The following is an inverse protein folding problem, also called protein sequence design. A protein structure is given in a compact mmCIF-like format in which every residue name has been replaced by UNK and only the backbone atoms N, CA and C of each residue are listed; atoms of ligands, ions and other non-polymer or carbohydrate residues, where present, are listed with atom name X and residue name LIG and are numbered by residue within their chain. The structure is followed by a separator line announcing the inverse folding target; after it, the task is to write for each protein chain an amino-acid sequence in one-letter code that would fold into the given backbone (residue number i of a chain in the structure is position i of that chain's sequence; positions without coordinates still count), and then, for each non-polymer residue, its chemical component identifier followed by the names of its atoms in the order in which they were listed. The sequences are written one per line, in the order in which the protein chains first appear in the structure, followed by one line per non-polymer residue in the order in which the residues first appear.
data_IF_779236631473
#
_entry.id   IF_779236631473
#
_cell.length_a   1.000
_cell.length_b   1.000
_cell.length_c   1.000
_cell.angle_alpha   90.00
_cell.angle_beta   90.00
_cell.angle_gamma   90.00
#
_symmetry.space_group_name_H-M   'P 1'
#
loop_
_entity.id
_entity.type
_entity.pdbx_description
1 polymer ?
2 non-polymer ?
3 water ?
#
# COMPACT_ATOMS: atom_id res chain seq x y z
N UNK A 2 -15.39 -11.58 13.84
CA UNK A 2 -16.17 -10.34 13.97
C UNK A 2 -15.44 -9.45 14.96
N UNK A 3 -14.48 -10.08 15.64
CA UNK A 3 -13.58 -9.45 16.57
C UNK A 3 -12.56 -8.63 15.80
N UNK A 4 -12.30 -9.02 14.55
CA UNK A 4 -11.33 -8.33 13.72
C UNK A 4 -11.79 -6.93 13.33
N UNK A 5 -13.05 -6.81 12.90
CA UNK A 5 -13.66 -5.52 12.56
C UNK A 5 -13.63 -4.55 13.75
N UNK A 6 -14.15 -5.02 14.89
CA UNK A 6 -14.13 -4.25 16.11
C UNK A 6 -12.70 -3.75 16.34
N UNK A 7 -11.73 -4.64 16.19
CA UNK A 7 -10.32 -4.28 16.42
C UNK A 7 -9.78 -3.26 15.43
N UNK A 8 -10.17 -3.36 14.16
CA UNK A 8 -9.79 -2.35 13.18
C UNK A 8 -10.43 -1.00 13.53
N UNK A 9 -11.73 -1.03 13.86
CA UNK A 9 -12.50 0.18 14.19
C UNK A 9 -11.84 0.96 15.32
N UNK A 10 -11.29 0.23 16.29
CA UNK A 10 -10.54 0.84 17.37
C UNK A 10 -9.34 1.62 16.83
N UNK A 11 -8.58 1.00 15.91
CA UNK A 11 -7.36 1.61 15.40
C UNK A 11 -7.70 2.71 14.41
N UNK A 12 -8.78 2.50 13.68
CA UNK A 12 -9.27 3.45 12.69
C UNK A 12 -9.77 4.73 13.38
N UNK A 13 -10.45 4.57 14.51
CA UNK A 13 -10.99 5.69 15.25
C UNK A 13 -9.88 6.49 15.92
N UNK A 14 -8.90 5.80 16.49
CA UNK A 14 -7.73 6.47 17.06
C UNK A 14 -7.02 7.33 16.04
N UNK A 15 -6.97 6.83 14.80
CA UNK A 15 -6.25 7.48 13.72
C UNK A 15 -6.97 8.76 13.31
N UNK A 16 -8.26 8.67 13.04
CA UNK A 16 -9.06 9.84 12.66
C UNK A 16 -9.05 10.90 13.76
N UNK A 17 -9.17 10.47 15.00
CA UNK A 17 -9.14 11.37 16.15
C UNK A 17 -7.73 11.97 16.27
N UNK A 18 -6.82 11.47 15.43
CA UNK A 18 -5.41 11.86 15.45
C UNK A 18 -4.70 11.59 16.79
N UNK A 19 -4.86 10.36 17.28
CA UNK A 19 -4.15 9.91 18.46
C UNK A 19 -3.12 8.87 18.07
N UNK A 20 -2.28 8.47 19.02
CA UNK A 20 -1.36 7.36 18.78
C UNK A 20 -2.18 6.10 18.54
N UNK A 21 -2.16 5.62 17.29
CA UNK A 21 -2.96 4.49 16.83
C UNK A 21 -2.14 3.20 16.60
N UNK A 22 -0.81 3.32 16.66
CA UNK A 22 0.08 2.23 16.32
C UNK A 22 -0.11 0.96 17.18
N UNK A 23 -0.24 1.11 18.52
CA UNK A 23 -0.50 -0.12 19.29
C UNK A 23 -1.74 -0.86 18.80
N UNK A 24 -2.84 -0.14 18.59
CA UNK A 24 -4.14 -0.74 18.23
C UNK A 24 -4.14 -1.36 16.86
N UNK A 25 -3.22 -0.87 16.02
CA UNK A 25 -3.06 -1.36 14.66
C UNK A 25 -2.18 -2.61 14.62
N UNK A 26 -1.20 -2.69 15.51
CA UNK A 26 -0.42 -3.92 15.65
C UNK A 26 -1.30 -5.06 16.15
N UNK A 27 -2.22 -4.73 17.05
CA UNK A 27 -3.22 -5.66 17.57
C UNK A 27 -4.13 -6.24 16.49
N UNK A 28 -4.36 -5.49 15.41
CA UNK A 28 -5.12 -5.98 14.27
C UNK A 28 -4.31 -6.99 13.50
N UNK A 29 -3.02 -6.72 13.33
CA UNK A 29 -2.12 -7.64 12.65
C UNK A 29 -2.02 -8.94 13.45
N UNK A 30 -1.73 -8.84 14.73
CA UNK A 30 -1.65 -10.00 15.60
C UNK A 30 -2.85 -10.91 15.38
N UNK A 31 -4.04 -10.32 15.37
CA UNK A 31 -5.29 -11.07 15.36
C UNK A 31 -5.67 -11.64 14.00
N UNK A 32 -5.34 -10.92 12.94
CA UNK A 32 -5.64 -11.42 11.59
C UNK A 32 -4.74 -12.62 11.29
N UNK A 34 -3.32 -14.75 13.54
CA UNK A 34 -3.75 -15.89 14.32
C UNK A 34 -5.08 -16.46 13.83
N UNK A 35 -5.89 -15.62 13.21
CA UNK A 35 -7.17 -16.08 12.66
C UNK A 35 -6.95 -17.04 11.50
N UNK A 36 -6.16 -16.61 10.52
CA UNK A 36 -5.84 -17.41 9.34
C UNK A 36 -5.10 -18.67 9.75
N UNK A 37 -4.16 -18.52 10.68
CA UNK A 37 -3.42 -19.63 11.26
C UNK A 37 -4.31 -20.74 11.86
N UNK A 38 -5.32 -20.36 12.64
CA UNK A 38 -6.12 -21.35 13.37
C UNK A 38 -7.39 -21.86 12.65
N UNK A 39 -7.80 -21.16 11.60
CA UNK A 39 -9.04 -21.53 10.91
C UNK A 39 -8.91 -21.77 9.41
N UNK A 40 -7.93 -21.14 8.78
CA UNK A 40 -7.83 -21.16 7.33
C UNK A 40 -6.95 -22.27 6.78
N UNK A 41 -7.44 -22.94 5.74
CA UNK A 41 -6.59 -23.77 4.90
C UNK A 41 -5.68 -22.85 4.09
N UNK A 42 -4.57 -23.41 3.61
CA UNK A 42 -3.63 -22.63 2.82
C UNK A 42 -2.96 -23.50 1.78
N UNK A 43 -3.26 -23.26 0.51
CA UNK A 43 -2.70 -24.05 -0.58
C UNK A 43 -2.36 -23.30 -1.86
N UNK A 44 -1.75 -24.00 -2.81
CA UNK A 44 -1.50 -23.44 -4.13
C UNK A 44 -2.84 -23.23 -4.82
N UNK A 45 -3.01 -22.07 -5.45
CA UNK A 45 -4.29 -21.74 -6.05
C UNK A 45 -4.23 -21.71 -7.57
N UNK A 46 -3.28 -20.94 -8.10
CA UNK A 46 -3.18 -20.70 -9.53
C UNK A 46 -1.93 -19.89 -9.83
N UNK A 47 -1.67 -19.68 -11.11
CA UNK A 47 -0.46 -18.99 -11.52
C UNK A 47 -0.74 -17.85 -12.48
N UNK A 48 0.17 -16.88 -12.48
CA UNK A 48 0.20 -15.92 -13.58
C UNK A 48 1.22 -16.44 -14.58
N UNK A 49 0.92 -16.26 -15.87
CA UNK A 49 1.86 -16.65 -16.91
C UNK A 49 2.13 -15.56 -17.95
N UNK A 50 3.39 -15.13 -18.01
CA UNK A 50 3.84 -14.20 -19.04
C UNK A 50 5.25 -14.55 -19.51
N UNK A 51 6.13 -13.56 -19.54
CA UNK A 51 7.56 -13.82 -19.78
C UNK A 51 8.09 -14.85 -18.79
N UNK A 52 7.58 -14.80 -17.56
CA UNK A 52 7.84 -15.82 -16.56
C UNK A 52 6.56 -16.38 -15.98
N UNK A 53 6.71 -17.35 -15.08
CA UNK A 53 5.59 -17.91 -14.32
C UNK A 53 5.66 -17.33 -12.92
N UNK A 54 4.50 -16.96 -12.38
CA UNK A 54 4.42 -16.57 -10.97
C UNK A 54 3.30 -17.33 -10.29
N UNK A 55 3.68 -18.17 -9.34
CA UNK A 55 2.72 -18.97 -8.59
C UNK A 55 2.08 -18.18 -7.47
N UNK A 56 0.77 -18.37 -7.31
CA UNK A 56 0.04 -17.72 -6.23
C UNK A 56 -0.67 -18.74 -5.37
N UNK A 57 -0.69 -18.48 -4.07
CA UNK A 57 -1.45 -19.29 -3.12
C UNK A 57 -2.75 -18.59 -2.67
N UNK A 58 -3.63 -19.36 -2.04
CA UNK A 58 -4.85 -18.80 -1.47
C UNK A 58 -5.14 -19.40 -0.11
N UNK A 59 -5.79 -18.64 0.77
CA UNK A 59 -6.32 -19.17 2.02
C UNK A 59 -7.74 -19.64 1.75
N UNK A 60 -8.15 -20.71 2.41
CA UNK A 60 -9.49 -21.27 2.22
C UNK A 60 -10.23 -21.40 3.55
N UNK A 61 -11.57 -21.36 3.46
CA UNK A 61 -12.44 -21.60 4.60
C UNK A 61 -13.87 -21.89 4.15
N UNK A 62 -14.39 -23.05 4.54
CA UNK A 62 -15.74 -23.47 4.18
C UNK A 62 -16.07 -23.25 2.70
N UNK A 63 -15.15 -23.66 1.83
CA UNK A 63 -15.35 -23.51 0.39
C UNK A 63 -14.74 -22.23 -0.16
N UNK A 64 -15.08 -21.10 0.46
CA UNK A 64 -14.61 -19.78 0.05
C UNK A 64 -13.08 -19.69 -0.09
N UNK A 65 -12.64 -18.82 -1.01
CA UNK A 65 -11.21 -18.57 -1.28
C UNK A 65 -10.86 -17.12 -1.00
N UNK A 66 -9.65 -16.88 -0.53
CA UNK A 66 -9.13 -15.52 -0.40
C UNK A 66 -8.57 -15.12 -1.76
N UNK A 67 -8.35 -13.82 -1.94
CA UNK A 67 -7.59 -13.31 -3.09
C UNK A 67 -6.24 -14.01 -3.15
N UNK A 68 -5.61 -14.05 -4.35
CA UNK A 68 -4.35 -14.78 -4.51
C UNK A 68 -3.20 -14.13 -3.74
N UNK A 69 -2.33 -14.97 -3.17
CA UNK A 69 -1.25 -14.55 -2.28
C UNK A 69 0.07 -15.12 -2.76
N UNK A 70 1.04 -14.24 -3.01
CA UNK A 70 2.39 -14.68 -3.31
C UNK A 70 3.01 -15.32 -2.09
N UNK A 71 3.04 -16.65 -2.10
CA UNK A 71 3.57 -17.47 -1.01
C UNK A 71 5.03 -17.14 -0.70
N UNK A 72 5.78 -16.82 -1.74
CA UNK A 72 7.16 -16.43 -1.60
C UNK A 72 7.30 -15.08 -0.90
N UNK A 73 6.19 -14.41 -0.63
CA UNK A 73 6.17 -13.05 -0.09
C UNK A 73 5.48 -12.98 1.27
N UNK A 74 4.39 -13.74 1.41
CA UNK A 74 3.62 -13.81 2.65
C UNK A 74 4.36 -14.67 3.65
N UNK A 75 4.52 -14.21 4.89
CA UNK A 75 5.17 -15.01 5.92
C UNK A 75 4.13 -15.84 6.68
N UNK A 76 3.99 -17.10 6.31
CA UNK A 76 2.97 -17.97 6.92
C UNK A 76 3.37 -18.63 8.26
N UNK A 77 4.44 -18.15 8.88
CA UNK A 77 4.88 -18.62 10.19
C UNK A 77 4.79 -17.45 11.16
N UNK A 78 3.96 -17.61 12.19
CA UNK A 78 3.69 -16.50 13.11
C UNK A 78 4.91 -16.00 13.90
N UNK A 79 5.66 -16.91 14.50
CA UNK A 79 6.85 -16.55 15.29
C UNK A 79 7.94 -15.93 14.41
N UNK A 80 8.09 -16.48 13.20
CA UNK A 80 8.93 -15.89 12.16
C UNK A 80 8.58 -14.42 11.95
N UNK A 81 7.29 -14.20 11.70
CA UNK A 81 6.75 -12.88 11.42
C UNK A 81 6.94 -11.93 12.59
N UNK A 82 6.83 -12.46 13.81
CA UNK A 82 6.91 -11.64 15.01
C UNK A 82 8.32 -11.12 15.21
N UNK A 83 9.31 -11.99 15.10
CA UNK A 83 10.70 -11.56 15.24
C UNK A 83 11.15 -10.77 14.00
N UNK A 84 10.56 -11.08 12.84
CA UNK A 84 10.77 -10.32 11.62
C UNK A 84 10.33 -8.88 11.81
N UNK A 85 9.10 -8.71 12.30
CA UNK A 85 8.49 -7.41 12.53
C UNK A 85 9.31 -6.51 13.43
N UNK A 86 9.86 -7.07 14.51
CA UNK A 86 10.69 -6.29 15.46
C UNK A 86 11.97 -5.76 14.83
N UNK A 87 12.60 -6.57 13.99
CA UNK A 87 13.86 -6.18 13.36
C UNK A 87 13.57 -5.16 12.27
N UNK A 88 12.51 -5.41 11.49
CA UNK A 88 12.00 -4.43 10.55
C UNK A 88 11.80 -3.07 11.26
N UNK A 89 11.19 -3.13 12.44
CA UNK A 89 10.94 -1.94 13.25
C UNK A 89 12.22 -1.19 13.63
N UNK A 90 13.26 -1.93 14.01
CA UNK A 90 14.53 -1.33 14.42
C UNK A 90 15.38 -0.83 13.26
N UNK A 91 15.23 -1.46 12.10
CA UNK A 91 15.97 -1.03 10.92
C UNK A 91 15.47 0.31 10.38
N UNK A 92 14.19 0.62 10.59
CA UNK A 92 13.65 1.93 10.22
C UNK A 92 14.30 3.11 10.99
N UNK A 93 14.75 2.85 12.22
CA UNK A 93 15.48 3.87 13.01
C UNK A 93 16.85 4.23 12.44
N UNK A 94 17.51 3.26 11.83
CA UNK A 94 18.78 3.49 11.14
C UNK A 94 18.70 3.07 9.66
N UNK A 95 17.80 3.72 8.93
CA UNK A 95 17.68 3.52 7.48
C UNK A 95 18.61 4.47 6.75
N UNK A 96 18.91 5.61 7.36
CA UNK A 96 19.92 6.54 6.82
C UNK A 96 21.26 5.88 6.55
N UNK A 97 21.79 5.18 7.57
CA UNK A 97 23.07 4.47 7.49
C UNK A 97 23.02 3.11 6.78
N UNK A 98 22.05 2.26 7.15
CA UNK A 98 21.92 0.95 6.52
C UNK A 98 20.54 0.63 5.91
N UNK A 99 20.52 0.35 4.61
CA UNK A 99 19.33 -0.21 3.97
C UNK A 99 19.68 -1.15 2.82
N UNK A 100 20.17 -2.33 3.17
CA UNK A 100 20.56 -3.34 2.18
C UNK A 100 19.36 -3.87 1.38
N UNK A 101 19.64 -4.77 0.43
CA UNK A 101 18.57 -5.44 -0.30
C UNK A 101 17.84 -6.39 0.63
N UNK A 102 18.50 -6.79 1.71
CA UNK A 102 17.87 -7.65 2.71
C UNK A 102 16.97 -6.85 3.63
N UNK A 103 17.27 -5.57 3.80
CA UNK A 103 16.41 -4.69 4.56
C UNK A 103 15.16 -4.35 3.75
N UNK A 104 15.36 -4.11 2.47
CA UNK A 104 14.26 -3.82 1.55
C UNK A 104 13.35 -5.02 1.35
N UNK A 105 13.91 -6.21 1.12
CA UNK A 105 13.10 -7.42 0.88
C UNK A 105 12.19 -7.78 2.05
N UNK A 106 12.67 -7.53 3.26
CA UNK A 106 11.94 -7.90 4.46
C UNK A 106 10.89 -6.84 4.82
N UNK A 107 11.22 -5.58 4.59
CA UNK A 107 10.25 -4.49 4.72
C UNK A 107 9.09 -4.77 3.77
N UNK A 108 9.43 -5.13 2.53
CA UNK A 108 8.45 -5.49 1.54
C UNK A 108 7.61 -6.66 2.00
N UNK A 109 8.26 -7.72 2.47
CA UNK A 109 7.55 -8.92 2.90
C UNK A 109 6.69 -8.69 4.12
N UNK A 110 7.17 -7.83 5.02
CA UNK A 110 6.43 -7.49 6.25
C UNK A 110 5.18 -6.69 5.87
N UNK A 111 5.36 -5.60 5.12
CA UNK A 111 4.21 -4.80 4.70
C UNK A 111 3.20 -5.70 3.99
N UNK A 112 3.67 -6.50 3.04
CA UNK A 112 2.81 -7.40 2.28
C UNK A 112 1.98 -8.27 3.21
N UNK A 113 2.65 -8.96 4.11
CA UNK A 113 2.02 -9.88 5.03
C UNK A 113 1.01 -9.14 5.93
N UNK A 114 1.40 -7.99 6.46
CA UNK A 114 0.54 -7.25 7.37
C UNK A 114 -0.79 -6.89 6.71
N UNK A 115 -0.71 -6.22 5.55
CA UNK A 115 -1.88 -5.78 4.78
C UNK A 115 -2.67 -6.96 4.21
N UNK A 117 -2.76 -10.02 5.25
CA UNK A 117 -3.33 -10.85 6.29
C UNK A 117 -4.70 -10.31 6.66
N UNK A 118 -4.81 -8.99 6.77
CA UNK A 118 -6.09 -8.38 7.05
C UNK A 118 -7.03 -8.56 5.87
N UNK A 119 -6.52 -8.34 4.66
CA UNK A 119 -7.32 -8.44 3.44
C UNK A 119 -7.95 -9.82 3.26
N UNK A 120 -7.13 -10.87 3.36
CA UNK A 120 -7.62 -12.25 3.20
C UNK A 120 -8.65 -12.66 4.24
N UNK A 121 -8.50 -12.15 5.46
CA UNK A 121 -9.49 -12.36 6.51
C UNK A 121 -10.89 -11.88 6.10
N UNK A 122 -10.95 -10.71 5.46
CA UNK A 122 -12.19 -10.16 4.91
C UNK A 122 -12.75 -10.96 3.74
N UNK A 123 -11.89 -11.54 2.92
CA UNK A 123 -12.36 -12.35 1.80
C UNK A 123 -13.04 -13.63 2.29
N UNK A 124 -12.56 -14.15 3.43
CA UNK A 124 -13.09 -15.40 3.96
C UNK A 124 -14.27 -15.18 4.90
N UNK A 125 -14.19 -14.15 5.74
CA UNK A 125 -15.23 -13.95 6.75
C UNK A 125 -16.11 -12.73 6.49
N UNK A 126 -15.90 -12.13 5.31
CA UNK A 126 -16.79 -11.12 4.69
C UNK A 126 -17.58 -10.26 5.67
N UNK A 127 -16.87 -9.58 6.57
CA UNK A 127 -17.50 -8.70 7.54
C UNK A 127 -16.79 -7.36 7.65
N UNK A 128 -17.45 -6.31 7.17
CA UNK A 128 -16.89 -4.97 7.18
C UNK A 128 -17.25 -4.15 5.96
N UNK A 129 -16.76 -2.91 5.93
CA UNK A 129 -17.09 -1.96 4.87
C UNK A 129 -16.73 -2.41 3.45
N UNK A 130 -16.01 -3.54 3.32
CA UNK A 130 -15.52 -4.02 2.01
C UNK A 130 -14.47 -3.06 1.43
N UNK A 131 -14.29 -1.93 2.12
CA UNK A 131 -13.20 -1.00 1.83
C UNK A 131 -12.24 -0.96 3.02
N UNK A 132 -12.53 -1.77 4.04
CA UNK A 132 -11.69 -1.83 5.25
C UNK A 132 -10.22 -2.28 5.06
N UNK A 133 -9.95 -3.25 4.14
CA UNK A 133 -8.54 -3.55 3.86
C UNK A 133 -7.79 -2.33 3.30
N UNK A 134 -8.44 -1.58 2.42
CA UNK A 134 -7.87 -0.33 1.96
C UNK A 134 -7.62 0.59 3.14
N UNK A 135 -8.58 0.63 4.06
CA UNK A 135 -8.47 1.48 5.24
C UNK A 135 -7.29 1.04 6.11
N UNK A 136 -7.14 -0.27 6.28
CA UNK A 136 -6.04 -0.76 7.07
C UNK A 136 -4.69 -0.46 6.41
N UNK A 137 -4.60 -0.66 5.10
CA UNK A 137 -3.40 -0.29 4.34
C UNK A 137 -2.93 1.13 4.67
N UNK A 138 -3.80 2.12 4.58
CA UNK A 138 -3.43 3.49 4.93
C UNK A 138 -2.94 3.60 6.39
N UNK A 139 -3.73 3.10 7.32
CA UNK A 139 -3.45 3.13 8.76
C UNK A 139 -2.08 2.53 9.09
N UNK A 140 -1.83 1.36 8.50
CA UNK A 140 -0.59 0.64 8.68
C UNK A 140 0.59 1.45 8.19
N UNK A 142 0.73 4.60 7.59
CA UNK A 142 0.82 5.79 8.39
C UNK A 142 1.53 5.44 9.68
N UNK A 143 1.27 4.24 10.20
CA UNK A 143 2.00 3.76 11.36
C UNK A 143 3.50 3.69 11.07
N UNK A 144 3.89 2.91 10.04
CA UNK A 144 5.33 2.75 9.74
C UNK A 144 6.01 4.07 9.38
N UNK A 145 5.40 4.88 8.52
CA UNK A 145 6.02 6.14 8.13
C UNK A 145 6.30 7.02 9.34
N UNK A 146 5.59 6.77 10.43
CA UNK A 146 5.75 7.57 11.64
C UNK A 146 6.95 7.09 12.47
N UNK A 147 7.22 5.80 12.42
CA UNK A 147 8.36 5.24 13.11
C UNK A 147 9.63 5.76 12.46
N UNK A 149 10.34 8.50 9.89
CA UNK A 149 10.65 9.92 9.87
C UNK A 149 9.77 10.62 10.87
N UNK A 150 10.02 10.42 12.16
CA UNK A 150 9.06 10.94 13.14
C UNK A 150 9.13 12.44 13.38
N UNK A 151 9.96 13.15 12.62
CA UNK A 151 10.14 14.59 12.79
C UNK A 151 9.42 15.46 11.76
N UNK A 152 8.80 14.82 10.77
CA UNK A 152 8.09 15.53 9.72
C UNK A 152 6.62 15.72 10.08
N UNK A 153 5.94 16.65 9.41
CA UNK A 153 4.59 17.08 9.79
C UNK A 153 3.52 16.21 9.15
N UNK A 154 2.87 15.39 9.97
CA UNK A 154 1.85 14.45 9.52
C UNK A 154 0.44 15.02 9.53
N UNK A 155 0.17 15.88 10.51
CA UNK A 155 -1.19 16.29 10.86
C UNK A 155 -1.72 17.50 10.09
N UNK A 156 -1.36 17.61 8.82
CA UNK A 156 -1.93 18.66 8.00
C UNK A 156 -2.99 18.10 7.05
N UNK A 157 -4.11 18.80 6.95
CA UNK A 157 -5.13 18.49 5.97
C UNK A 157 -5.16 19.60 4.92
N UNK A 158 -5.14 19.23 3.65
CA UNK A 158 -5.25 20.22 2.56
C UNK A 158 -6.68 20.26 2.01
N UNK A 159 -7.31 21.45 2.04
CA UNK A 159 -8.67 21.73 1.57
C UNK A 159 -9.06 20.98 0.28
N UNK A 160 -8.24 21.11 -0.75
CA UNK A 160 -8.61 20.55 -2.05
C UNK A 160 -8.51 19.02 -2.11
N UNK A 161 -7.60 18.44 -1.31
CA UNK A 161 -7.52 16.99 -1.14
C UNK A 161 -8.72 16.47 -0.33
N UNK A 162 -9.08 17.18 0.75
CA UNK A 162 -10.27 16.84 1.54
C UNK A 162 -11.55 16.92 0.71
N UNK A 163 -11.58 17.87 -0.21
CA UNK A 163 -12.71 18.05 -1.11
C UNK A 163 -12.91 16.83 -2.02
N UNK A 164 -11.81 16.39 -2.64
CA UNK A 164 -11.85 15.28 -3.58
C UNK A 164 -12.20 13.95 -2.89
N UNK A 165 -11.75 13.79 -1.65
CA UNK A 165 -11.98 12.57 -0.89
C UNK A 165 -13.39 12.52 -0.32
N UNK A 166 -13.90 13.67 0.10
CA UNK A 166 -15.27 13.78 0.61
C UNK A 166 -16.27 13.52 -0.50
N UNK A 167 -16.01 14.08 -1.68
CA UNK A 167 -16.88 13.89 -2.84
C UNK A 167 -16.85 12.47 -3.38
N UNK A 168 -15.68 11.85 -3.32
CA UNK A 168 -15.48 10.46 -3.73
C UNK A 168 -16.37 9.53 -2.91
N UNK A 169 -16.26 9.63 -1.59
CA UNK A 169 -17.08 8.86 -0.64
C UNK A 169 -18.58 9.08 -0.83
N UNK A 170 -18.97 10.33 -1.12
CA UNK A 170 -20.38 10.69 -1.37
C UNK A 170 -20.96 10.02 -2.62
N UNK A 171 -20.11 9.66 -3.57
CA UNK A 171 -20.52 8.90 -4.74
C UNK A 171 -20.64 7.43 -4.36
N UNK A 172 -19.50 6.78 -4.12
CA UNK A 172 -19.47 5.38 -3.78
C UNK A 172 -18.90 5.15 -2.36
N UNK A 173 -19.80 4.92 -1.38
CA UNK A 173 -19.42 4.55 0.01
C UNK A 173 -18.46 3.36 0.14
N UNK A 174 -18.34 2.54 -0.91
CA UNK A 174 -17.44 1.36 -0.92
C UNK A 174 -16.06 1.67 -1.51
N UNK A 175 -15.97 2.72 -2.31
CA UNK A 175 -14.71 3.18 -2.88
C UNK A 175 -14.33 4.57 -2.33
N UNK A 176 -13.48 4.58 -1.31
CA UNK A 176 -13.09 5.80 -0.59
C UNK A 176 -11.60 6.12 -0.70
N UNK A 177 -11.27 7.40 -0.82
CA UNK A 177 -9.92 7.82 -1.06
C UNK A 177 -9.04 7.89 0.21
N UNK A 178 -7.94 7.14 0.17
CA UNK A 178 -6.97 7.11 1.27
C UNK A 178 -5.64 7.63 0.76
N UNK A 179 -5.35 8.90 1.08
CA UNK A 179 -4.10 9.56 0.68
C UNK A 179 -3.41 10.05 1.93
N UNK A 180 -2.09 9.89 2.01
CA UNK A 180 -1.32 10.40 3.16
C UNK A 180 -0.49 11.60 2.75
N UNK A 181 -0.60 12.69 3.51
CA UNK A 181 0.21 13.87 3.28
C UNK A 181 1.24 13.99 4.39
N UNK A 182 2.51 14.01 4.00
CA UNK A 182 3.59 14.32 4.92
C UNK A 182 4.29 15.58 4.44
N UNK A 183 4.27 16.62 5.26
CA UNK A 183 4.93 17.90 4.94
C UNK A 183 6.27 18.00 5.66
N UNK A 184 7.29 18.49 4.93
CA UNK A 184 8.65 18.62 5.47
C UNK A 184 8.75 19.75 6.48
N UNK A 185 9.29 19.43 7.64
CA UNK A 185 9.46 20.41 8.72
C UNK A 185 10.36 21.59 8.36
N UNK A 186 11.17 21.44 7.30
CA UNK A 186 12.32 22.30 7.05
C UNK A 186 12.26 23.11 5.75
N UNK A 187 11.34 22.72 4.87
CA UNK A 187 11.11 23.41 3.61
C UNK A 187 9.65 23.29 3.18
N UNK A 188 9.17 24.23 2.37
CA UNK A 188 7.83 24.16 1.82
C UNK A 188 7.70 23.12 0.68
N UNK A 189 7.75 21.85 1.08
CA UNK A 189 7.52 20.73 0.19
C UNK A 189 6.97 19.56 1.00
N UNK A 190 6.14 18.75 0.35
CA UNK A 190 5.50 17.61 0.99
C UNK A 190 5.20 16.53 -0.02
N UNK A 191 5.07 15.30 0.48
CA UNK A 191 4.65 14.18 -0.33
C UNK A 191 3.16 13.90 -0.15
N UNK A 192 2.60 13.23 -1.14
CA UNK A 192 1.22 12.79 -1.12
C UNK A 192 1.23 11.33 -1.52
N UNK A 193 0.82 10.46 -0.59
CA UNK A 193 0.87 9.03 -0.82
C UNK A 193 -0.52 8.40 -1.02
N UNK A 194 -0.96 8.27 -2.28
CA UNK A 194 -2.20 7.58 -2.56
C UNK A 194 -2.02 6.09 -2.35
N UNK A 195 -2.84 5.52 -1.48
CA UNK A 195 -2.75 4.09 -1.19
C UNK A 195 -3.92 3.37 -1.80
N UNK A 196 -3.64 2.25 -2.45
CA UNK A 196 -4.63 1.36 -3.05
C UNK A 196 -4.04 -0.04 -3.09
N UNK A 197 -4.82 -1.05 -2.72
CA UNK A 197 -4.38 -2.43 -2.78
C UNK A 197 -4.11 -2.78 -4.25
N UNK A 198 -5.12 -2.58 -5.09
CA UNK A 198 -4.96 -2.63 -6.55
C UNK A 198 -5.65 -1.38 -7.11
N UNK A 199 -5.22 -0.94 -8.30
CA UNK A 199 -5.63 0.37 -8.78
C UNK A 199 -6.93 0.37 -9.58
N UNK A 200 -7.04 -0.59 -10.50
CA UNK A 200 -8.16 -0.69 -11.44
C UNK A 200 -8.34 0.60 -12.26
N UNK A 201 -9.56 1.11 -12.32
CA UNK A 201 -9.83 2.33 -13.09
C UNK A 201 -9.46 3.61 -12.35
N UNK A 202 -9.22 3.49 -11.05
CA UNK A 202 -8.82 4.63 -10.22
C UNK A 202 -7.34 5.03 -10.40
N UNK A 203 -6.76 4.59 -11.51
CA UNK A 203 -5.35 4.88 -11.82
C UNK A 203 -5.14 6.34 -12.22
N UNK A 204 -6.16 6.94 -12.85
CA UNK A 204 -6.10 8.35 -13.24
C UNK A 204 -6.09 9.27 -12.02
N UNK A 205 -6.69 8.82 -10.92
CA UNK A 205 -6.94 9.64 -9.76
C UNK A 205 -5.68 10.32 -9.13
N UNK A 206 -4.59 9.56 -8.91
CA UNK A 206 -3.37 10.22 -8.44
C UNK A 206 -2.74 11.19 -9.44
N UNK A 207 -2.88 10.92 -10.73
CA UNK A 207 -2.33 11.78 -11.77
C UNK A 207 -3.08 13.09 -11.80
N UNK A 208 -4.40 13.02 -11.93
CA UNK A 208 -5.26 14.19 -11.91
C UNK A 208 -5.02 15.05 -10.67
N UNK A 209 -4.91 14.42 -9.52
CA UNK A 209 -4.66 15.13 -8.26
C UNK A 209 -3.32 15.88 -8.29
N UNK A 210 -2.29 15.24 -8.85
CA UNK A 210 -0.97 15.84 -8.95
C UNK A 210 -1.01 17.11 -9.81
N UNK A 211 -1.64 16.97 -10.98
CA UNK A 211 -1.91 18.09 -11.86
C UNK A 211 -2.56 19.25 -11.13
N UNK A 212 -3.65 18.96 -10.41
CA UNK A 212 -4.40 19.98 -9.70
C UNK A 212 -3.53 20.70 -8.67
N UNK A 213 -2.74 19.94 -7.91
CA UNK A 213 -1.85 20.53 -6.90
C UNK A 213 -0.74 21.38 -7.51
N UNK A 214 -0.25 20.99 -8.67
CA UNK A 214 0.77 21.75 -9.39
C UNK A 214 0.18 23.09 -9.88
N UNK A 215 -1.05 23.06 -10.36
CA UNK A 215 -1.64 24.27 -10.91
C UNK A 215 -2.34 25.12 -9.87
N UNK A 216 -2.24 24.75 -8.59
CA UNK A 216 -2.86 25.49 -7.50
C UNK A 216 -1.80 26.04 -6.55
N UNK A 217 -0.84 25.19 -6.19
CA UNK A 217 0.24 25.56 -5.26
C UNK A 217 1.57 25.90 -5.95
N UNK A 218 1.68 25.60 -7.25
CA UNK A 218 2.94 25.76 -7.95
C UNK A 218 3.64 24.44 -8.07
N UNK A 219 4.66 24.38 -8.92
CA UNK A 219 5.19 23.12 -9.42
C UNK A 219 6.10 22.27 -8.54
N UNK A 220 6.76 22.87 -7.56
CA UNK A 220 7.74 22.12 -6.77
C UNK A 220 7.36 21.93 -5.32
N UNK A 221 6.06 21.96 -5.05
CA UNK A 221 5.54 21.90 -3.68
C UNK A 221 5.04 20.50 -3.31
N UNK A 222 4.39 19.83 -4.27
CA UNK A 222 3.83 18.49 -4.02
C UNK A 222 4.36 17.41 -4.95
N UNK A 223 4.72 16.29 -4.35
CA UNK A 223 5.30 15.17 -5.09
C UNK A 223 4.55 13.92 -4.69
N UNK A 224 4.09 13.18 -5.69
CA UNK A 224 3.22 12.03 -5.46
C UNK A 224 3.98 10.74 -5.62
N UNK A 225 3.86 9.87 -4.62
CA UNK A 225 4.41 8.54 -4.69
C UNK A 225 3.27 7.59 -4.48
N UNK A 226 3.10 6.66 -5.40
CA UNK A 226 1.98 5.74 -5.39
C UNK A 226 2.34 4.40 -4.77
N UNK A 227 1.62 4.03 -3.72
CA UNK A 227 1.84 2.76 -3.01
C UNK A 227 0.71 1.77 -3.23
N UNK A 228 1.05 0.59 -3.73
CA UNK A 228 0.09 -0.48 -3.97
C UNK A 228 0.56 -1.83 -3.43
N UNK A 229 -0.29 -2.83 -3.50
CA UNK A 229 0.09 -4.18 -3.11
C UNK A 229 0.37 -5.02 -4.35
N UNK A 230 -0.56 -5.03 -5.28
CA UNK A 230 -0.41 -5.78 -6.52
C UNK A 230 -1.25 -5.15 -7.62
N UNK A 231 -1.40 -5.90 -8.71
CA UNK A 231 -2.39 -5.62 -9.74
C UNK A 231 -3.00 -6.95 -10.14
N UNK A 232 -2.96 -7.90 -9.23
CA UNK A 232 -3.51 -9.23 -9.47
C UNK A 232 -5.02 -9.22 -9.59
N UNK A 233 -5.53 -10.10 -10.43
CA UNK A 233 -6.95 -10.34 -10.50
C UNK A 233 -7.19 -11.83 -10.48
N UNK A 234 -8.13 -12.24 -9.65
CA UNK A 234 -8.50 -13.63 -9.53
C UNK A 234 -9.46 -14.02 -10.63
N UNK A 235 -9.21 -15.18 -11.23
CA UNK A 235 -10.21 -15.86 -12.03
C UNK A 235 -10.53 -17.12 -11.25
N UNK A 236 -11.60 -17.04 -10.43
CA UNK A 236 -11.98 -18.12 -9.50
C UNK A 236 -12.38 -19.43 -10.17
N UNK A 237 -12.86 -19.34 -11.40
CA UNK A 237 -13.29 -20.50 -12.17
C UNK A 237 -12.12 -21.27 -12.79
N UNK A 238 -11.21 -20.54 -13.46
CA UNK A 238 -10.09 -21.16 -14.21
C UNK A 238 -8.83 -21.38 -13.39
N UNK A 239 -8.86 -21.01 -12.11
CA UNK A 239 -7.73 -21.19 -11.21
C UNK A 239 -6.45 -20.65 -11.84
N UNK A 240 -6.42 -19.35 -12.05
CA UNK A 240 -5.22 -18.66 -12.52
C UNK A 240 -5.31 -17.18 -12.19
N UNK A 241 -4.19 -16.47 -12.27
CA UNK A 241 -4.12 -15.07 -11.86
C UNK A 241 -3.74 -14.15 -13.02
N UNK A 242 -4.55 -13.11 -13.23
CA UNK A 242 -4.22 -12.07 -14.19
C UNK A 242 -3.51 -10.91 -13.52
N UNK A 243 -2.85 -10.09 -14.32
CA UNK A 243 -2.23 -8.87 -13.87
C UNK A 243 -2.88 -7.79 -14.72
N UNK A 244 -3.71 -6.95 -14.10
CA UNK A 244 -4.45 -5.93 -14.85
C UNK A 244 -3.62 -4.67 -15.05
N UNK A 245 -3.00 -4.58 -16.22
CA UNK A 245 -2.09 -3.48 -16.52
C UNK A 245 -2.51 -2.63 -17.69
N UNK A 246 -2.19 -1.35 -17.59
CA UNK A 246 -2.58 -0.39 -18.60
C UNK A 246 -1.35 0.48 -18.97
N UNK A 247 -0.31 -0.15 -19.56
CA UNK A 247 0.97 0.53 -19.73
C UNK A 247 0.88 1.75 -20.63
N UNK A 248 0.05 1.67 -21.66
CA UNK A 248 -0.20 2.81 -22.56
C UNK A 248 -0.79 3.99 -21.82
N UNK A 249 -1.77 3.69 -20.96
CA UNK A 249 -2.46 4.71 -20.21
C UNK A 249 -1.54 5.47 -19.24
N UNK A 250 -0.68 4.73 -18.56
CA UNK A 250 0.22 5.31 -17.57
C UNK A 250 1.25 6.20 -18.24
N UNK A 251 1.67 5.80 -19.44
CA UNK A 251 2.61 6.62 -20.21
C UNK A 251 1.96 7.93 -20.66
N UNK A 252 0.78 7.84 -21.26
CA UNK A 252 -0.01 9.02 -21.56
C UNK A 252 -0.17 9.89 -20.31
N UNK A 253 -0.47 9.26 -19.19
CA UNK A 253 -0.65 10.00 -17.96
C UNK A 253 0.64 10.68 -17.48
N UNK A 254 1.75 9.93 -17.44
CA UNK A 254 3.05 10.50 -17.05
C UNK A 254 3.50 11.66 -17.92
N UNK A 255 3.30 11.51 -19.24
CA UNK A 255 3.81 12.47 -20.18
C UNK A 255 2.90 13.69 -20.29
N UNK A 256 1.61 13.46 -20.50
CA UNK A 256 0.72 14.54 -20.88
C UNK A 256 -0.25 15.02 -19.79
N UNK A 257 -0.50 14.21 -18.77
CA UNK A 257 -1.38 14.62 -17.67
C UNK A 257 -0.63 15.19 -16.47
N UNK A 258 0.35 14.43 -15.97
CA UNK A 258 1.10 14.84 -14.80
C UNK A 258 2.23 13.87 -14.52
N UNK A 259 3.22 14.30 -13.75
CA UNK A 259 4.33 13.42 -13.39
C UNK A 259 4.31 13.03 -11.92
N UNK A 260 4.35 11.73 -11.65
CA UNK A 260 4.51 11.20 -10.30
C UNK A 260 5.94 10.75 -10.10
N UNK A 261 6.40 10.79 -8.85
CA UNK A 261 7.77 10.50 -8.52
C UNK A 261 8.06 9.01 -8.59
N UNK A 262 7.05 8.19 -8.35
CA UNK A 262 7.23 6.75 -8.36
C UNK A 262 5.96 5.95 -8.19
N UNK A 264 4.95 2.07 -6.60
CA UNK A 264 5.50 1.04 -5.74
C UNK A 264 4.53 -0.12 -5.52
N UNK A 265 5.06 -1.34 -5.58
CA UNK A 265 4.27 -2.54 -5.37
C UNK A 265 5.02 -3.53 -4.50
N UNK A 266 4.26 -4.27 -3.71
CA UNK A 266 4.81 -5.43 -3.03
C UNK A 266 5.03 -6.48 -4.09
N UNK A 267 4.03 -6.63 -4.93
CA UNK A 267 4.02 -7.62 -5.99
C UNK A 267 3.92 -6.85 -7.29
N UNK A 268 5.07 -6.47 -7.82
CA UNK A 268 5.13 -5.69 -9.06
C UNK A 268 4.70 -6.56 -10.22
N UNK A 269 3.68 -6.11 -10.99
CA UNK A 269 3.31 -6.88 -12.17
C UNK A 269 4.46 -6.88 -13.15
N UNK A 270 4.75 -8.05 -13.69
CA UNK A 270 5.83 -8.27 -14.64
C UNK A 270 5.81 -7.28 -15.81
N UNK A 271 4.62 -6.93 -16.32
CA UNK A 271 4.50 -5.96 -17.40
C UNK A 271 5.08 -4.59 -17.04
N UNK A 272 4.91 -4.16 -15.79
CA UNK A 272 5.38 -2.85 -15.37
C UNK A 272 6.90 -2.78 -15.14
N UNK A 273 7.60 -3.90 -15.35
CA UNK A 273 9.06 -3.90 -15.16
C UNK A 273 9.88 -3.52 -16.41
N UNK A 274 9.16 -3.19 -17.48
CA UNK A 274 9.74 -2.91 -18.78
C UNK A 274 10.13 -1.45 -18.95
N UNK A 275 11.08 -1.20 -19.84
CA UNK A 275 11.61 0.15 -20.11
C UNK A 275 10.57 1.16 -20.60
N UNK A 276 9.55 0.71 -21.33
CA UNK A 276 8.50 1.63 -21.81
C UNK A 276 7.81 2.40 -20.68
N UNK A 277 7.80 1.81 -19.48
CA UNK A 277 7.35 2.48 -18.27
C UNK A 277 8.49 3.01 -17.42
N UNK A 278 9.47 2.15 -17.15
CA UNK A 278 10.55 2.47 -16.22
C UNK A 278 11.46 3.58 -16.73
N UNK A 279 11.39 3.90 -18.02
CA UNK A 279 12.16 5.00 -18.59
C UNK A 279 11.59 6.32 -18.12
N UNK A 280 10.27 6.39 -18.00
CA UNK A 280 9.60 7.65 -17.71
C UNK A 280 9.02 7.75 -16.29
N UNK A 281 8.90 6.61 -15.59
CA UNK A 281 8.50 6.59 -14.17
C UNK A 281 9.12 5.43 -13.39
N UNK A 282 9.77 5.74 -12.25
CA UNK A 282 10.23 4.69 -11.35
C UNK A 282 9.12 3.72 -10.94
N UNK A 283 9.41 2.43 -11.05
CA UNK A 283 8.48 1.37 -10.65
C UNK A 283 9.28 0.52 -9.70
N UNK A 284 9.17 0.81 -8.41
CA UNK A 284 10.02 0.16 -7.43
C UNK A 284 9.19 -0.68 -6.43
N UNK A 285 9.72 -0.91 -5.24
CA UNK A 285 9.17 -1.89 -4.31
C UNK A 285 8.66 -1.18 -3.05
N UNK A 287 9.47 -1.94 -0.01
CA UNK A 287 10.72 -1.75 0.70
C UNK A 287 11.54 -0.58 0.14
N UNK A 288 11.59 -0.46 -1.20
CA UNK A 288 12.23 0.68 -1.84
C UNK A 288 11.49 1.98 -1.54
N UNK A 289 10.16 1.86 -1.39
CA UNK A 289 9.31 2.98 -1.04
C UNK A 289 9.77 3.70 0.20
N UNK A 290 10.09 2.95 1.25
CA UNK A 290 10.44 3.55 2.54
C UNK A 290 11.70 4.36 2.39
N UNK A 291 12.72 3.77 1.77
CA UNK A 291 13.97 4.46 1.54
C UNK A 291 13.76 5.69 0.64
N UNK A 292 13.05 5.53 -0.47
CA UNK A 292 12.79 6.66 -1.34
C UNK A 292 12.12 7.83 -0.62
N UNK A 293 11.13 7.50 0.20
CA UNK A 293 10.40 8.52 0.96
C UNK A 293 11.34 9.17 1.97
N UNK A 294 12.12 8.35 2.68
CA UNK A 294 13.08 8.87 3.65
C UNK A 294 14.08 9.74 2.95
N UNK A 295 14.66 9.21 1.87
CA UNK A 295 15.61 9.92 1.05
C UNK A 295 15.09 11.32 0.68
N UNK A 296 13.82 11.40 0.30
CA UNK A 296 13.15 12.65 -0.07
C UNK A 296 13.24 13.69 1.04
N UNK A 297 12.98 13.23 2.26
CA UNK A 297 12.95 14.13 3.40
C UNK A 297 14.35 14.44 3.94
N UNK A 298 15.28 13.51 3.79
CA UNK A 298 16.68 13.77 4.10
C UNK A 298 17.16 14.88 3.16
N UNK A 299 16.84 14.72 1.88
CA UNK A 299 17.09 15.75 0.88
C UNK A 299 16.36 17.08 1.18
N UNK A 300 15.34 17.03 2.04
CA UNK A 300 14.54 18.21 2.39
C UNK A 300 13.59 18.66 1.25
N UNK A 301 13.47 17.80 0.23
CA UNK A 301 12.66 18.08 -0.96
C UNK A 301 13.33 17.58 -2.23
N UNK A 302 12.76 17.98 -3.38
CA UNK A 302 13.40 17.87 -4.71
C UNK A 302 13.65 16.47 -5.31
N UNK A 303 13.17 15.40 -4.66
CA UNK A 303 13.36 14.04 -5.19
C UNK A 303 12.05 13.36 -5.57
#
# INVERSE_FOLDING_TARGET
XDILKEKIDVASRLYNLNLDHIPATLQVIEHAXLLLKNNAGYGYFGSFNGKNTQEYHSFTFNGEYSRPVRDDLFITDYDFFVSGFREFNESLRDIGSKWSSFDSRRANKIIYTSVXSVACCFDLWKSGSRKTPGTFFEIFXAAVLKWXIPDEIFSKHIPLIDQLESDDESIDPSSVSTDIVIKSAYANASVVIPLKITTRERIVQPFAQQRILDSYFGNGVYFSFLACISETQQDKKKKKVNHICVPGTIRLYQKYLSSLSGXYYCDIPERYLERDLTDIIPVRTXGDFLFDIYSFFRSQGAAALEHHHHHH
#
